data_IF_666461636978
#
_entry.id   IF_666461636978
#
_cell.length_a   1.000
_cell.length_b   1.000
_cell.length_c   1.000
_cell.angle_alpha   90.00
_cell.angle_beta   90.00
_cell.angle_gamma   90.00
#
_symmetry.space_group_name_H-M   'P 1'
#
loop_
_entity.id
_entity.type
_entity.pdbx_description
1 polymer ?
#
# COMPACT_ATOMS: atom_id res chain seq x y z
N UNK A 1 17.83 37.99 -8.55
CA UNK A 1 18.02 37.18 -7.61
C UNK A 1 17.34 36.51 -6.87
N UNK A 2 16.13 37.44 -6.33
CA UNK A 2 15.20 36.31 -6.03
C UNK A 2 14.34 35.37 -6.53
N UNK A 3 14.30 35.73 -7.73
CA UNK A 3 13.12 35.08 -8.83
C UNK A 3 13.95 34.06 -8.56
N UNK A 4 15.11 33.89 -8.95
CA UNK A 4 15.42 32.27 -8.43
C UNK A 4 15.39 31.25 -7.42
N UNK A 5 15.45 32.05 -6.61
CA UNK A 5 15.63 31.60 -5.54
C UNK A 5 13.94 30.79 -4.68
N UNK A 6 13.11 31.95 -5.34
CA UNK A 6 10.96 31.97 -5.31
C UNK A 6 10.93 30.51 -5.88
N UNK A 7 11.90 30.59 -7.10
CA UNK A 7 11.76 29.76 -8.19
C UNK A 7 11.61 28.28 -7.33
N UNK A 8 12.80 28.08 -6.86
CA UNK A 8 13.44 26.94 -6.51
C UNK A 8 12.66 26.73 -4.86
N UNK A 9 12.08 27.58 -4.04
CA UNK A 9 11.20 27.28 -2.85
C UNK A 9 10.15 26.77 -2.97
N UNK A 10 9.30 27.62 -4.40
CA UNK A 10 7.98 26.50 -4.64
C UNK A 10 7.97 25.26 -5.29
N UNK A 11 9.35 25.22 -5.81
CA UNK A 11 9.65 24.00 -6.48
C UNK A 11 9.99 22.93 -5.33
N UNK A 12 10.35 23.08 -4.28
CA UNK A 12 10.52 22.38 -3.00
C UNK A 12 9.57 21.79 -2.59
N UNK A 13 8.40 22.90 -2.24
CA UNK A 13 7.06 23.28 -1.58
C UNK A 13 5.97 22.10 -2.72
N UNK A 14 5.90 22.31 -3.68
CA UNK A 14 5.51 21.12 -4.69
C UNK A 14 5.61 19.98 -4.13
N UNK A 15 7.01 19.66 -3.93
CA UNK A 15 7.56 18.20 -3.91
C UNK A 15 7.25 17.70 -3.00
N UNK A 16 7.60 18.70 -1.75
CA UNK A 16 6.49 18.07 -0.21
C UNK A 16 5.35 17.52 -0.36
N UNK A 17 4.74 18.86 -0.94
CA UNK A 17 3.00 18.64 -1.02
C UNK A 17 2.79 16.84 -1.92
N UNK A 18 3.40 16.85 -3.19
CA UNK A 18 3.28 15.77 -3.91
C UNK A 18 4.00 14.26 -3.15
N UNK A 19 4.94 14.58 -2.47
CA UNK A 19 5.23 13.27 -1.23
C UNK A 19 4.59 12.67 0.03
N UNK A 20 3.47 13.67 0.12
CA UNK A 20 2.86 13.70 1.49
C UNK A 20 1.73 13.48 0.75
N UNK A 21 0.70 13.82 -0.42
CA UNK A 21 -0.06 13.04 -1.17
C UNK A 21 0.10 11.30 -1.20
N UNK A 22 1.60 10.97 -2.01
CA UNK A 22 1.90 9.99 -2.24
C UNK A 22 2.53 8.90 -0.79
N UNK A 23 2.51 9.36 -0.01
CA UNK A 23 2.73 8.84 1.44
C UNK A 23 1.28 8.77 2.26
N UNK A 24 0.62 9.22 1.38
CA UNK A 24 -1.01 8.92 2.33
C UNK A 24 -1.19 7.70 2.83
N UNK A 25 -1.51 7.67 4.24
CA UNK A 25 -1.68 6.51 5.23
C UNK A 25 -2.66 5.11 4.67
N UNK A 26 -3.37 5.37 3.61
CA UNK A 26 -4.48 4.77 2.61
C UNK A 26 -3.42 3.88 1.49
N UNK A 27 -2.49 4.72 1.43
CA UNK A 27 -1.64 4.09 0.09
C UNK A 27 -0.43 3.25 0.80
N UNK A 28 0.15 3.99 1.89
CA UNK A 28 0.85 3.24 3.25
C UNK A 28 0.43 1.61 3.04
N UNK A 29 -0.95 1.84 3.96
CA UNK A 29 -1.50 0.19 4.10
C UNK A 29 -1.90 -0.38 3.29
N UNK A 30 -1.98 0.11 2.06
CA UNK A 30 -2.83 -0.99 0.81
C UNK A 30 -1.68 -1.56 0.06
N UNK A 31 -0.31 -0.64 0.41
CA UNK A 31 0.89 -1.38 -0.42
C UNK A 31 1.72 -2.31 0.73
N UNK A 32 1.46 -1.97 2.14
CA UNK A 32 1.66 -3.27 3.09
C UNK A 32 0.92 -4.70 3.07
N UNK A 33 -0.08 -4.37 2.26
CA UNK A 33 -1.33 -5.53 2.92
C UNK A 33 -1.43 -5.82 1.12
N UNK A 34 -0.83 -5.66 0.44
CA UNK A 34 0.07 -6.19 -0.94
C UNK A 34 0.95 -6.63 -1.06
N UNK A 35 2.37 -6.37 -0.29
CA UNK A 35 3.17 -7.34 -0.27
C UNK A 35 3.12 -7.92 0.49
N UNK A 36 2.27 -8.15 1.67
CA UNK A 36 2.11 -9.05 2.93
C UNK A 36 1.06 -10.60 2.02
N UNK A 37 0.19 -9.87 1.02
CA UNK A 37 -0.48 -11.03 0.75
C UNK A 37 0.07 -11.75 -0.31
N UNK A 38 0.80 -10.89 -1.35
CA UNK A 38 1.53 -11.56 -2.23
C UNK A 38 2.78 -12.60 -1.19
N UNK A 39 2.99 -12.24 -0.36
CA UNK A 39 4.36 -13.55 0.58
C UNK A 39 3.13 -14.46 1.08
N UNK A 40 1.90 -13.94 1.30
CA UNK A 40 1.04 -15.27 1.94
C UNK A 40 0.94 -16.02 0.47
N UNK A 41 0.28 -15.56 -0.26
CA UNK A 41 0.09 -16.58 -1.49
C UNK A 41 0.87 -17.25 -2.16
N UNK A 42 2.49 -17.04 -2.10
CA UNK A 42 3.44 -17.66 -2.46
C UNK A 42 3.69 -18.83 -1.53
N UNK A 43 3.70 -18.55 -0.20
CA UNK A 43 3.99 -19.31 0.82
C UNK A 43 2.59 -20.24 0.54
N UNK A 44 1.31 -20.34 0.71
CA UNK A 44 0.39 -20.78 0.51
C UNK A 44 0.61 -21.88 -1.02
N UNK A 45 1.38 -21.52 -2.00
CA UNK A 45 1.85 -22.35 -2.98
C UNK A 45 2.91 -22.70 -2.89
N UNK A 46 3.69 -22.99 -1.96
CA UNK A 46 5.13 -23.35 -2.17
C UNK A 46 5.18 -24.14 -1.07
N UNK A 47 4.08 -23.84 0.19
CA UNK A 47 4.11 -24.74 1.53
C UNK A 47 2.89 -25.95 0.80
N UNK A 48 2.83 -26.40 -0.29
CA UNK A 48 1.83 -27.98 -0.38
C UNK A 48 3.00 -28.74 -0.45
N UNK A 49 3.35 -29.03 0.93
CA UNK A 49 4.32 -30.44 1.70
C UNK A 49 3.53 -30.69 2.51
N UNK A 50 3.81 -31.93 2.78
CA UNK A 50 2.90 -33.01 3.04
C UNK A 50 2.72 -32.94 4.61
N UNK A 51 3.60 -32.35 5.45
CA UNK A 51 3.97 -32.32 6.96
C UNK A 51 3.09 -31.09 7.33
N UNK A 52 2.28 -29.94 6.35
CA UNK A 52 1.59 -29.23 6.87
C UNK A 52 0.41 -29.29 6.59
N UNK A 53 -0.47 -29.88 5.47
CA UNK A 53 -2.09 -30.48 5.58
C UNK A 53 -2.06 -31.43 6.81
N UNK A 54 -1.13 -32.12 7.60
CA UNK A 54 -1.82 -32.66 9.02
C UNK A 54 -2.02 -32.07 9.97
N UNK A 55 -1.42 -30.44 10.00
CA UNK A 55 -1.68 -29.79 11.22
C UNK A 55 -2.86 -28.89 10.58
N UNK A 56 -3.18 -28.78 9.45
CA UNK A 56 -4.04 -27.39 9.18
C UNK A 56 -5.62 -28.32 8.53
N UNK A 57 -5.91 -29.54 8.54
CA UNK A 57 -6.38 -30.66 7.96
C UNK A 57 -7.02 -30.62 6.74
N UNK A 58 -5.95 -30.41 5.99
CA UNK A 58 -5.63 -30.38 4.44
C UNK A 58 -6.36 -28.67 4.02
N UNK A 59 -6.71 -28.00 4.73
CA UNK A 59 -7.17 -26.54 4.54
C UNK A 59 -5.88 -25.49 4.57
N UNK A 60 -5.34 -25.63 3.36
CA UNK A 60 -4.08 -24.03 3.53
C UNK A 60 -4.53 -22.73 3.43
N UNK A 61 -4.18 -22.43 5.65
CA UNK A 61 -4.59 -21.14 6.16
C UNK A 61 -3.64 -19.76 5.72
N UNK A 62 -2.52 -20.24 5.24
CA UNK A 62 -1.70 -19.20 4.25
C UNK A 62 -2.46 -18.35 3.07
N UNK A 63 -3.05 -19.74 2.26
CA UNK A 63 -3.32 -19.93 1.37
C UNK A 63 -4.65 -18.75 1.44
N UNK A 64 -5.34 -18.95 2.40
CA UNK A 64 -6.94 -18.21 2.29
C UNK A 64 -6.63 -16.91 2.98
N UNK A 65 -5.79 -16.76 3.90
CA UNK A 65 -4.87 -15.67 4.71
C UNK A 65 -4.57 -14.81 3.49
N UNK A 66 -3.71 -15.57 2.39
CA UNK A 66 -3.17 -14.35 1.61
C UNK A 66 -3.99 -13.80 0.56
N UNK A 67 -4.84 -14.86 0.12
CA UNK A 67 -6.23 -14.03 -0.41
C UNK A 67 -7.02 -13.27 0.10
N UNK A 68 -7.44 -13.09 1.32
CA UNK A 68 -8.19 -11.91 2.15
C UNK A 68 -7.54 -10.99 2.14
N UNK A 69 -5.88 -10.66 2.60
CA UNK A 69 -5.14 -9.88 2.22
C UNK A 69 -4.72 -8.96 1.24
N UNK A 70 -5.22 -9.88 0.09
CA UNK A 70 -5.10 -9.04 -1.26
C UNK A 70 -6.23 -8.71 -1.76
N UNK A 71 -7.47 -9.16 -0.96
CA UNK A 71 -9.03 -8.53 -1.61
C UNK A 71 -8.94 -7.43 -0.60
N UNK A 72 -8.24 -7.13 0.31
CA UNK A 72 -8.24 -6.04 0.88
C UNK A 72 -7.37 -4.89 0.39
N UNK A 73 -6.26 -5.36 0.10
CA UNK A 73 -5.09 -4.24 -0.66
C UNK A 73 -5.77 -3.91 -2.36
N UNK A 74 -6.61 -5.11 -3.02
CA UNK A 74 -7.26 -3.98 -4.00
C UNK A 74 -8.20 -3.05 -3.54
N UNK A 75 -8.85 -3.79 -2.96
CA UNK A 75 -9.93 -2.30 -2.10
C UNK A 75 -9.37 -1.03 -1.68
N UNK A 76 -8.57 -1.11 -0.73
CA UNK A 76 -7.03 0.29 -0.31
C UNK A 76 -7.01 0.69 -1.45
N UNK A 77 -5.91 -0.30 -2.72
CA UNK A 77 -5.30 0.70 -3.79
C UNK A 77 -6.65 1.31 -4.55
N UNK A 78 -8.16 0.71 -4.92
CA UNK A 78 -8.87 1.05 -5.86
C UNK A 78 -9.29 2.08 -5.06
N UNK A 79 -9.84 2.44 -3.64
CA UNK A 79 -10.13 3.92 -2.89
C UNK A 79 -9.49 4.92 -3.01
N UNK A 80 -8.04 4.62 -3.15
CA UNK A 80 -6.77 5.49 -3.21
C UNK A 80 -6.54 6.11 -4.23
N UNK A 81 -6.72 5.53 -5.28
CA UNK A 81 -6.75 5.82 -6.75
C UNK A 81 -8.45 6.63 -7.03
N UNK A 82 -9.52 6.08 -6.38
CA UNK A 82 -10.70 6.94 -6.15
C UNK A 82 -10.74 8.23 -5.31
N UNK A 83 -10.15 8.54 -4.47
CA UNK A 83 -10.07 9.37 -3.38
C UNK A 83 -8.65 10.06 -3.08
N UNK A 84 -8.26 10.48 -3.34
CA UNK A 84 -6.80 11.21 -3.95
C UNK A 84 -7.18 12.21 -2.68
N UNK A 85 -6.13 12.03 -1.71
CA UNK A 85 -6.38 13.10 -0.41
C UNK A 85 -5.59 14.47 -1.17
N UNK A 86 -6.30 15.56 -0.44
CA UNK A 86 -6.28 16.69 -0.84
C UNK A 86 -5.37 17.46 0.34
N UNK A 87 -4.16 18.10 0.53
CA UNK A 87 -3.70 18.96 1.76
C UNK A 87 -4.93 19.86 2.19
N UNK A 88 -4.82 19.82 3.28
CA UNK A 88 -5.90 21.12 3.48
C UNK A 88 -5.04 22.38 2.88
N UNK A 89 -6.01 23.64 2.23
CA UNK A 89 -5.24 24.72 1.77
C UNK A 89 -5.17 25.37 2.94
N UNK A 90 -3.99 25.96 3.00
CA UNK A 90 -3.11 26.64 3.89
C UNK A 90 -3.87 28.32 3.50
N UNK A 91 -4.49 28.70 4.43
CA UNK A 91 -5.17 30.27 4.65
C UNK A 91 -4.23 30.62 5.66
N UNK A 92 -3.48 31.90 4.89
CA UNK A 92 -2.76 32.65 5.72
C UNK A 92 -3.08 33.50 6.17
#
# INVERSE_FOLDING_TARGET
MSDIQQGASDQSEKRERRLAELFDIRTVIGALFAIYGIVCLITGIADFSTADQAKSGGININLWAGIGMVIVAALFIVWSVLKPFRPPETHD
#
